data_IF_390345876070
#
_entry.id   IF_390345876070
#
_cell.length_a   1.000
_cell.length_b   1.000
_cell.length_c   1.000
_cell.angle_alpha   90.00
_cell.angle_beta   90.00
_cell.angle_gamma   90.00
#
_symmetry.space_group_name_H-M   'P 1'
#
loop_
_entity.id
_entity.type
_entity.pdbx_description
1 polymer ?
#
# COMPACT_ATOMS: atom_id res chain seq x y z
N UNK A 1 6.21 21.22 -3.79
CA UNK A 1 4.65 21.58 -3.59
C UNK A 1 4.05 19.75 -3.90
N UNK A 2 3.50 19.07 -2.54
CA UNK A 2 2.86 18.13 -3.26
C UNK A 2 1.43 18.70 -3.52
N UNK A 3 1.16 18.46 -4.43
CA UNK A 3 -0.41 17.95 -4.73
C UNK A 3 -1.15 16.92 -4.03
N UNK A 4 -1.51 16.84 -3.02
CA UNK A 4 -2.14 15.34 -2.52
C UNK A 4 -3.58 15.99 -3.12
N UNK A 5 -4.24 15.25 -4.26
CA UNK A 5 -5.42 14.68 -4.34
C UNK A 5 -6.21 14.54 -3.56
N UNK A 6 -7.36 15.32 -2.86
CA UNK A 6 -8.04 14.81 -1.97
C UNK A 6 -9.10 14.51 -2.78
N UNK A 7 -9.72 12.96 -2.29
CA UNK A 7 -10.88 13.06 -2.87
C UNK A 7 -11.69 11.28 -2.23
N UNK A 8 -12.10 11.34 -1.42
CA UNK A 8 -13.48 10.18 -1.22
C UNK A 8 -14.00 9.75 0.47
N UNK A 9 -14.88 10.54 1.07
CA UNK A 9 -15.52 9.63 2.16
C UNK A 9 -15.59 7.98 2.18
N UNK A 10 -14.99 7.54 2.38
CA UNK A 10 -16.03 5.77 2.37
C UNK A 10 -16.29 5.87 3.62
N UNK A 11 -17.92 6.15 3.78
CA UNK A 11 -18.62 6.16 5.01
C UNK A 11 -18.78 4.48 5.56
N UNK A 12 -17.96 3.79 4.81
CA UNK A 12 -18.37 2.10 5.17
C UNK A 12 -17.10 1.36 5.28
N UNK A 13 -15.72 1.83 5.52
CA UNK A 13 -14.35 0.87 5.20
C UNK A 13 -13.74 0.98 6.59
N UNK A 14 -14.25 1.72 8.05
CA UNK A 14 -13.45 1.45 8.91
C UNK A 14 -14.28 1.26 9.84
N UNK A 15 -14.00 0.30 11.09
CA UNK A 15 -14.43 0.46 12.37
C UNK A 15 -13.10 1.03 13.39
N UNK A 16 -13.84 2.18 13.80
CA UNK A 16 -13.17 2.99 14.93
C UNK A 16 -12.95 2.51 16.26
N UNK A 17 -11.69 1.90 16.51
CA UNK A 17 -11.85 1.02 18.00
C UNK A 17 -11.40 2.12 19.10
N UNK A 18 -12.12 2.97 19.46
CA UNK A 18 -11.73 3.42 20.66
C UNK A 18 -11.24 2.63 21.60
N UNK A 19 -9.64 2.92 22.02
CA UNK A 19 -9.39 2.39 23.21
C UNK A 19 -9.46 3.20 24.64
N UNK A 20 -9.98 3.23 24.95
CA UNK A 20 -10.57 3.73 26.37
C UNK A 20 -8.92 3.55 27.41
N UNK A 21 -8.25 4.64 27.25
CA UNK A 21 -7.15 4.34 28.09
C UNK A 21 -7.76 5.51 29.37
N UNK A 22 -8.80 5.63 29.99
CA UNK A 22 -8.99 6.66 30.95
C UNK A 22 -7.97 6.77 32.16
N UNK A 23 -7.15 7.58 32.12
CA UNK A 23 -6.56 8.11 33.35
C UNK A 23 -7.20 9.68 33.23
N UNK A 24 -8.24 9.84 34.11
CA UNK A 24 -8.72 11.13 34.65
C UNK A 24 -7.81 11.55 35.58
N UNK A 25 -6.96 12.48 35.64
CA UNK A 25 -6.53 13.19 37.16
C UNK A 25 -6.44 14.30 36.70
N UNK A 26 -7.90 14.70 36.73
CA UNK A 26 -8.33 16.18 36.79
C UNK A 26 -7.28 16.69 38.06
N UNK A 27 -6.92 18.04 37.49
CA UNK A 27 -6.31 18.41 38.52
C UNK A 27 -6.59 20.13 38.84
N UNK A 28 -7.59 20.86 39.01
CA UNK A 28 -8.21 22.32 38.81
C UNK A 28 -7.72 22.55 39.76
N UNK A 29 -6.87 23.61 39.78
CA UNK A 29 -6.43 24.71 40.38
C UNK A 29 -7.49 26.06 40.44
N UNK A 30 -8.21 26.50 40.88
CA UNK A 30 -8.90 27.49 40.83
C UNK A 30 -7.41 28.45 40.61
N UNK A 31 -7.96 29.46 40.03
CA UNK A 31 -7.50 31.11 39.75
C UNK A 31 -8.30 31.57 38.70
N UNK A 32 -9.29 32.25 39.59
CA UNK A 32 -10.58 33.05 38.51
C UNK A 32 -9.48 34.84 38.00
N UNK A 33 -9.19 34.68 36.92
CA UNK A 33 -8.73 35.46 35.76
C UNK A 33 -10.10 35.69 35.09
N UNK A 34 -10.60 36.80 35.12
CA UNK A 34 -12.06 37.38 33.89
C UNK A 34 -11.42 36.90 32.82
N UNK A 35 -11.80 35.86 32.17
CA UNK A 35 -12.17 35.49 30.88
C UNK A 35 -13.67 35.42 30.67
N UNK A 36 -14.17 36.02 29.31
CA UNK A 36 -15.63 36.04 29.26
C UNK A 36 -15.74 34.45 28.98
N UNK A 37 -16.88 33.80 29.67
CA UNK A 37 -17.74 32.63 29.37
C UNK A 37 -17.55 31.73 28.11
N UNK A 38 -17.35 33.04 27.05
CA UNK A 38 -17.37 32.04 25.75
C UNK A 38 -16.57 31.59 25.37
N UNK A 39 -15.60 32.86 25.62
CA UNK A 39 -13.71 32.51 25.23
C UNK A 39 -13.06 30.72 26.00
N UNK A 40 -13.64 30.36 27.20
CA UNK A 40 -13.39 29.25 27.39
C UNK A 40 -14.05 27.63 27.02
N UNK A 41 -15.44 28.53 26.85
CA UNK A 41 -16.62 27.54 26.18
C UNK A 41 -16.00 27.20 24.85
N UNK A 42 -15.15 27.99 23.88
CA UNK A 42 -14.50 27.48 22.48
C UNK A 42 -13.73 27.29 23.06
N UNK A 43 -12.67 27.10 23.57
CA UNK A 43 -11.58 26.70 23.98
C UNK A 43 -11.66 24.82 24.78
N UNK A 44 -12.42 24.35 25.69
CA UNK A 44 -13.18 23.72 25.83
C UNK A 44 -13.73 22.83 24.81
N UNK A 45 -14.59 23.33 24.19
CA UNK A 45 -15.35 22.42 23.19
C UNK A 45 -13.90 22.05 21.65
N UNK A 46 -12.64 23.22 21.65
CA UNK A 46 -11.48 23.03 20.89
C UNK A 46 -10.88 21.39 21.79
N UNK A 47 -10.84 21.80 22.76
CA UNK A 47 -10.58 19.91 23.42
C UNK A 47 -10.62 18.84 23.41
N UNK A 48 -12.26 19.26 23.72
CA UNK A 48 -13.29 17.84 23.79
C UNK A 48 -13.52 17.40 22.09
N UNK A 49 -13.21 18.39 21.34
CA UNK A 49 -13.33 17.84 19.77
C UNK A 49 -11.71 17.49 19.24
N UNK A 50 -10.87 17.75 19.50
CA UNK A 50 -9.79 17.68 19.77
C UNK A 50 -9.49 16.20 19.86
N UNK A 51 -10.17 15.44 21.87
CA UNK A 51 -9.85 14.28 22.22
C UNK A 51 -10.78 13.48 21.66
N UNK A 52 -11.93 13.57 21.37
CA UNK A 52 -12.92 12.91 20.53
C UNK A 52 -12.60 12.95 19.30
N UNK A 53 -11.89 13.50 18.41
CA UNK A 53 -11.34 12.60 17.29
C UNK A 53 -10.28 12.34 17.12
N UNK A 54 -9.75 12.16 18.42
CA UNK A 54 -8.10 11.21 18.05
C UNK A 54 -8.63 9.82 18.42
N UNK A 55 -8.72 9.39 17.04
CA UNK A 55 -8.22 8.25 16.78
C UNK A 55 -7.39 7.00 16.65
N UNK A 56 -7.55 6.20 17.91
CA UNK A 56 -5.96 5.81 18.12
C UNK A 56 -5.65 4.94 17.18
N UNK A 57 -6.43 3.91 16.73
CA UNK A 57 -6.43 2.81 16.47
C UNK A 57 -7.80 2.65 15.34
N UNK A 58 -7.73 1.64 13.87
CA UNK A 58 -8.40 1.37 12.93
C UNK A 58 -8.71 0.13 12.72
N UNK A 59 -9.83 -0.50 12.48
CA UNK A 59 -9.77 -2.15 12.45
C UNK A 59 -10.70 -1.91 10.82
N UNK A 60 -10.02 -2.20 9.62
CA UNK A 60 -9.84 -2.37 8.25
C UNK A 60 -11.60 -3.51 7.74
N UNK A 61 -12.08 -2.88 7.68
CA UNK A 61 -13.28 -3.49 7.12
C UNK A 61 -13.72 -4.43 5.88
N UNK A 62 -12.36 -4.54 5.11
CA UNK A 62 -11.73 -5.43 4.24
C UNK A 62 -10.31 -5.71 4.55
N UNK A 63 -9.67 -6.95 3.97
CA UNK A 63 -8.60 -6.99 3.04
C UNK A 63 -7.59 -6.37 2.08
N UNK A 64 -6.99 -5.88 2.53
CA UNK A 64 -6.13 -5.07 0.93
C UNK A 64 -4.85 -5.79 0.57
N UNK A 65 -4.42 -5.68 -0.55
CA UNK A 65 -3.48 -6.11 -1.43
C UNK A 65 -3.71 -6.21 -2.83
N UNK A 66 -2.65 -6.44 -3.64
CA UNK A 66 -2.64 -6.72 -4.93
C UNK A 66 -2.81 -8.07 -5.57
N UNK A 67 -2.88 -8.17 -6.83
CA UNK A 67 -2.39 -9.17 -7.93
C UNK A 67 -1.09 -9.17 -8.28
N UNK A 68 -0.36 -10.73 -8.12
CA UNK A 68 0.97 -10.97 -8.08
C UNK A 68 1.07 -12.35 -9.00
N UNK A 69 1.94 -12.57 -9.73
CA UNK A 69 2.56 -13.58 -10.47
C UNK A 69 2.74 -14.72 -9.53
N UNK A 70 2.62 -16.12 -9.89
CA UNK A 70 3.17 -17.20 -8.77
C UNK A 70 3.82 -17.94 -9.33
N UNK A 71 4.86 -19.03 -9.06
CA UNK A 71 5.71 -19.73 -9.66
C UNK A 71 4.86 -21.11 -9.97
N UNK A 72 4.65 -21.24 -11.32
CA UNK A 72 4.05 -22.64 -11.71
C UNK A 72 3.97 -24.25 -11.08
N UNK A 73 2.68 -24.24 -10.48
CA UNK A 73 3.00 -25.61 -9.64
C UNK A 73 2.45 -26.80 -10.53
N UNK A 74 2.77 -27.26 -11.49
CA UNK A 74 1.98 -28.18 -12.98
C UNK A 74 1.03 -29.05 -12.05
N UNK A 75 1.15 -29.57 -10.74
CA UNK A 75 0.40 -30.56 -10.25
C UNK A 75 -0.45 -30.26 -9.19
N UNK A 76 -0.90 -28.63 -9.27
CA UNK A 76 -1.65 -27.82 -8.89
C UNK A 76 -2.47 -26.92 -9.51
N UNK A 77 -1.70 -25.84 -10.55
CA UNK A 77 -2.20 -25.08 -11.55
C UNK A 77 -2.68 -25.89 -12.24
N UNK A 78 -2.34 -26.76 -12.70
CA UNK A 78 -3.52 -27.31 -14.34
C UNK A 78 -4.95 -28.17 -13.68
N UNK A 79 -4.77 -28.36 -12.58
CA UNK A 79 -6.25 -28.88 -12.28
C UNK A 79 -7.47 -27.19 -11.87
N UNK A 80 -6.51 -26.54 -11.62
CA UNK A 80 -7.33 -24.94 -11.64
C UNK A 80 -7.12 -24.13 -12.63
N UNK A 81 -7.10 -25.21 -13.80
CA UNK A 81 -6.96 -24.25 -14.91
C UNK A 81 -6.21 -23.20 -15.53
N UNK A 82 -5.33 -22.93 -14.60
CA UNK A 82 -4.37 -21.84 -14.80
C UNK A 82 -3.73 -21.75 -16.24
N UNK A 83 -3.15 -21.58 -16.67
CA UNK A 83 -1.98 -21.27 -18.07
C UNK A 83 -0.91 -20.78 -17.55
N UNK A 84 0.12 -21.66 -17.90
CA UNK A 84 1.32 -20.62 -17.38
C UNK A 84 2.08 -19.72 -18.36
N UNK A 85 2.66 -18.46 -18.24
CA UNK A 85 3.29 -17.87 -19.30
C UNK A 85 4.76 -17.84 -18.67
N UNK A 86 6.06 -17.45 -19.37
CA UNK A 86 7.31 -17.30 -19.19
C UNK A 86 7.54 -15.87 -18.61
N UNK A 87 8.02 -14.99 -17.48
CA UNK A 87 7.93 -13.92 -16.99
C UNK A 87 9.40 -14.25 -17.49
N UNK A 88 10.12 -12.43 -17.82
CA UNK A 88 11.35 -11.74 -18.02
C UNK A 88 12.64 -12.56 -17.52
N UNK A 89 12.40 -13.44 -16.09
CA UNK A 89 13.47 -14.08 -15.60
C UNK A 89 13.51 -15.82 -16.52
N UNK A 90 12.22 -16.10 -17.41
CA UNK A 90 12.41 -17.33 -18.01
C UNK A 90 11.46 -18.11 -17.10
N UNK A 91 11.21 -17.69 -16.04
CA UNK A 91 10.36 -18.69 -15.16
C UNK A 91 8.64 -18.92 -15.61
N UNK A 92 8.79 -20.51 -15.13
CA UNK A 92 6.98 -20.31 -15.82
C UNK A 92 6.09 -19.67 -14.72
N UNK A 93 4.94 -19.24 -14.79
CA UNK A 93 4.72 -18.39 -13.74
C UNK A 93 3.30 -17.84 -13.96
N UNK A 94 1.87 -18.29 -13.37
CA UNK A 94 0.66 -18.08 -13.20
C UNK A 94 0.21 -16.71 -12.93
N UNK A 95 -0.92 -15.86 -13.76
CA UNK A 95 -1.11 -14.65 -12.98
C UNK A 95 -2.47 -14.90 -12.35
N UNK A 96 -2.65 -13.93 -11.51
CA UNK A 96 -3.87 -13.70 -10.70
C UNK A 96 -3.78 -14.30 -9.10
N UNK A 97 -2.75 -14.05 -9.01
CA UNK A 97 -2.42 -14.75 -7.51
C UNK A 97 -2.61 -13.36 -6.23
N UNK A 98 -3.15 -13.94 -4.99
CA UNK A 98 -3.13 -12.84 -4.03
C UNK A 98 -1.99 -12.62 -3.28
N UNK A 99 -1.91 -11.18 -3.12
CA UNK A 99 -0.68 -10.58 -1.64
C UNK A 99 -1.34 -9.76 -1.07
N UNK A 100 -1.87 -10.06 -0.04
CA UNK A 100 -2.24 -9.63 0.87
C UNK A 100 -1.40 -8.37 1.73
N UNK A 101 -0.92 -7.04 2.19
CA UNK A 101 -0.75 -6.19 2.88
C UNK A 101 -1.32 -6.02 3.66
N UNK A 102 -3.24 -5.60 4.25
CA UNK A 102 -3.62 -5.63 5.34
C UNK A 102 -4.53 -6.59 5.63
N UNK A 103 -4.96 -7.15 6.86
CA UNK A 103 -5.77 -7.90 7.08
C UNK A 103 -6.97 -6.91 7.57
N UNK A 104 -7.87 -7.84 7.01
CA UNK A 104 -9.84 -7.26 7.79
C UNK A 104 -9.57 -7.42 9.31
N UNK A 105 -9.96 -6.46 10.13
CA UNK A 105 -10.68 -6.49 11.56
C UNK A 105 -9.56 -6.52 12.21
N UNK A 106 -8.10 -6.73 11.65
CA UNK A 106 -6.75 -6.15 12.74
C UNK A 106 -6.52 -4.44 13.21
N UNK A 107 -6.77 -4.01 14.24
CA UNK A 107 -6.29 -2.82 14.84
C UNK A 107 -5.02 -2.48 14.42
N UNK A 108 -5.10 -1.63 13.65
CA UNK A 108 -3.91 -0.47 12.96
C UNK A 108 -3.62 0.64 13.83
N UNK A 109 -2.45 1.39 14.27
CA UNK A 109 -2.66 2.36 14.57
C UNK A 109 -2.84 3.73 13.75
N UNK A 110 -2.89 4.32 14.07
CA UNK A 110 -3.75 6.03 12.68
C UNK A 110 -2.61 6.11 11.91
N UNK A 111 -1.76 5.79 12.42
CA UNK A 111 -0.39 6.57 11.47
C UNK A 111 0.39 5.42 11.40
N UNK A 112 -0.05 4.39 11.48
CA UNK A 112 0.56 3.14 10.62
C UNK A 112 0.92 3.02 9.08
N UNK A 113 1.67 2.82 7.92
CA UNK A 113 2.10 2.74 7.08
C UNK A 113 2.41 1.12 6.65
N UNK A 114 1.26 0.37 6.43
CA UNK A 114 1.58 -0.76 5.96
C UNK A 114 2.36 -0.87 4.24
N UNK A 115 3.36 -1.51 4.74
CA UNK A 115 4.40 -1.62 3.56
C UNK A 115 4.76 -2.62 3.03
N UNK A 116 4.54 -3.10 1.68
CA UNK A 116 5.03 -4.47 1.10
C UNK A 116 5.61 -4.29 0.07
N UNK A 117 7.06 -5.09 -0.25
CA UNK A 117 8.14 -4.95 -1.61
C UNK A 117 7.25 -6.08 -2.62
N UNK A 118 7.45 -5.42 -3.65
CA UNK A 118 7.29 -6.02 -4.92
C UNK A 118 8.15 -5.64 -6.06
N UNK A 119 8.14 -6.58 -6.85
CA UNK A 119 9.09 -6.54 -8.13
C UNK A 119 8.89 -6.88 -9.30
N UNK A 120 8.78 -5.53 -10.27
CA UNK A 120 8.55 -5.64 -11.41
C UNK A 120 9.26 -5.94 -12.90
N UNK A 121 9.05 -6.94 -13.42
CA UNK A 121 10.38 -7.49 -14.30
C UNK A 121 10.35 -6.87 -15.83
N UNK A 122 11.17 -5.93 -16.35
CA UNK A 122 11.13 -5.79 -18.14
C UNK A 122 12.18 -6.20 -18.79
N UNK A 123 11.96 -6.57 -19.95
CA UNK A 123 12.79 -7.33 -20.86
C UNK A 123 13.66 -6.06 -21.88
N UNK A 124 13.69 -4.96 -21.61
CA UNK A 124 14.27 -3.90 -21.99
C UNK A 124 14.68 -2.97 -20.93
N UNK A 125 16.04 -2.23 -20.90
CA UNK A 125 16.46 -1.43 -20.00
C UNK A 125 15.54 -0.17 -19.60
N UNK A 126 15.33 0.25 -20.18
CA UNK A 126 14.33 1.35 -20.97
C UNK A 126 12.74 1.27 -20.94
N UNK A 127 12.29 0.64 -20.28
CA UNK A 127 10.79 0.68 -20.04
C UNK A 127 10.16 2.10 -19.91
N UNK A 128 8.62 2.30 -20.83
CA UNK A 128 8.10 3.28 -20.17
C UNK A 128 7.70 3.02 -18.82
N UNK A 129 7.79 4.25 -18.41
CA UNK A 129 7.58 3.98 -16.68
C UNK A 129 7.29 5.59 -16.29
N UNK A 130 6.29 6.46 -17.69
CA UNK A 130 5.80 7.55 -17.54
C UNK A 130 4.43 7.16 -16.77
N UNK A 131 3.74 6.18 -16.57
CA UNK A 131 2.45 5.70 -16.24
C UNK A 131 2.64 4.60 -15.53
N UNK A 132 3.55 4.23 -14.68
CA UNK A 132 3.51 3.11 -13.70
C UNK A 132 2.10 2.89 -13.06
N UNK A 133 1.49 1.79 -13.19
CA UNK A 133 0.18 1.70 -12.12
C UNK A 133 0.30 -0.01 -11.65
N UNK A 134 -0.48 0.18 -9.96
CA UNK A 134 -0.41 -1.03 -9.54
C UNK A 134 -1.79 -0.82 -8.66
N UNK A 135 -2.38 -1.97 -9.60
CA UNK A 135 -4.10 -2.16 -8.18
C UNK A 135 -3.88 -2.32 -7.12
N UNK A 136 -4.79 -1.72 -6.22
CA UNK A 136 -5.13 -2.24 -5.16
C UNK A 136 -6.44 -3.10 -5.45
N UNK A 137 -6.30 -4.02 -4.57
CA UNK A 137 -7.96 -5.08 -4.23
C UNK A 137 -8.34 -4.50 -3.03
N UNK A 138 -9.72 -5.09 -2.57
CA UNK A 138 -10.53 -5.05 -1.21
C UNK A 138 -11.37 -6.77 -1.37
N UNK A 139 -10.88 -7.33 -0.38
CA UNK A 139 -11.43 -8.50 0.03
C UNK A 139 -12.46 -8.74 0.87
N UNK A 140 -13.30 -9.01 0.68
CA UNK A 140 -14.38 -8.96 2.15
C UNK A 140 -14.70 -10.36 2.86
N UNK A 141 -13.62 -11.57 2.93
CA UNK A 141 -14.09 -12.33 3.21
C UNK A 141 -13.17 -12.86 4.53
N UNK A 142 -12.95 -13.81 5.22
CA UNK A 142 -12.46 -14.02 6.37
C UNK A 142 -11.18 -14.67 6.15
N UNK A 143 -11.21 -15.45 5.35
CA UNK A 143 -10.35 -16.57 4.60
C UNK A 143 -9.06 -16.06 3.84
N UNK A 144 -7.95 -16.65 3.86
CA UNK A 144 -6.70 -16.34 2.90
C UNK A 144 -6.96 -16.84 1.76
N UNK A 145 -7.33 -16.33 0.45
CA UNK A 145 -7.74 -16.90 -0.72
C UNK A 145 -6.07 -16.89 -1.44
N UNK A 146 -5.70 -17.94 -1.86
CA UNK A 146 -4.70 -17.89 -3.06
C UNK A 146 -4.51 -17.11 -4.41
N UNK A 147 -5.80 -16.90 -4.87
CA UNK A 147 -6.19 -16.49 -5.78
C UNK A 147 -7.79 -15.37 -5.78
N UNK A 148 -6.71 -13.81 -6.34
CA UNK A 148 -7.27 -12.48 -6.35
C UNK A 148 -8.75 -12.89 -7.96
N UNK A 149 -7.69 -13.40 -8.80
CA UNK A 149 -8.78 -13.28 -10.46
C UNK A 149 -8.85 -14.71 -10.53
N UNK A 150 -9.56 -15.30 -11.22
CA UNK A 150 -10.09 -16.65 -11.98
C UNK A 150 -9.31 -16.74 -12.91
N UNK A 151 -8.50 -18.03 -13.43
CA UNK A 151 -8.11 -18.29 -15.28
C UNK A 151 -8.44 -17.71 -16.48
N UNK A 152 -9.30 -16.87 -16.16
CA UNK A 152 -10.24 -16.09 -16.93
C UNK A 152 -10.05 -14.37 -17.08
N UNK A 153 -9.14 -14.31 -15.84
CA UNK A 153 -8.92 -12.96 -15.14
C UNK A 153 -10.13 -11.99 -14.79
N UNK A 154 -10.98 -12.37 -14.09
CA UNK A 154 -12.47 -12.06 -13.78
C UNK A 154 -11.73 -12.14 -11.62
N UNK A 155 -12.37 -10.98 -11.65
CA UNK A 155 -11.95 -11.04 -10.07
C UNK A 155 -12.72 -12.44 -9.39
N UNK A 156 -12.19 -12.95 -8.11
CA UNK A 156 -13.19 -14.21 -7.51
C UNK A 156 -13.69 -13.77 -6.89
N UNK A 157 -14.73 -14.27 -6.08
CA UNK A 157 -15.48 -14.11 -5.22
C UNK A 157 -15.40 -13.41 -3.96
N UNK A 158 -15.44 -12.76 -3.76
CA UNK A 158 -15.65 -11.58 -2.02
C UNK A 158 -14.05 -10.45 -2.92
N UNK A 159 -13.72 -10.58 -3.92
CA UNK A 159 -12.69 -9.51 -4.35
C UNK A 159 -13.65 -7.92 -5.04
N UNK A 160 -12.82 -7.13 -5.04
CA UNK A 160 -13.68 -5.39 -5.47
C UNK A 160 -12.08 -4.89 -5.98
N UNK A 161 -12.19 -4.17 -6.88
CA UNK A 161 -11.21 -3.37 -6.92
C UNK A 161 -11.17 -2.00 -6.03
N UNK A 162 -10.26 -1.71 -5.23
CA UNK A 162 -10.44 -0.75 -4.36
C UNK A 162 -9.68 0.91 -4.86
N UNK A 163 -8.99 0.56 -5.87
CA UNK A 163 -7.89 2.28 -6.55
C UNK A 163 -6.95 1.67 -7.35
N UNK A 164 -6.80 1.93 -8.16
CA UNK A 164 -5.31 2.25 -8.81
C UNK A 164 -4.80 2.82 -8.86
N UNK A 165 -3.61 3.01 -8.39
CA UNK A 165 -1.93 3.56 -7.69
C UNK A 165 -1.31 4.19 -8.97
N UNK A 166 -1.32 5.13 -9.51
CA UNK A 166 -0.27 5.33 -10.13
C UNK A 166 0.57 6.56 -9.87
N UNK A 167 1.84 6.28 -10.69
CA UNK A 167 3.53 6.93 -10.45
C UNK A 167 4.11 7.43 -11.98
N UNK A 168 4.69 8.32 -11.60
CA UNK A 168 5.46 8.67 -13.08
C UNK A 168 6.76 8.30 -12.29
N UNK A 169 7.51 7.13 -12.96
CA UNK A 169 8.77 6.54 -12.58
C UNK A 169 9.77 6.99 -14.04
N UNK A 170 9.75 8.04 -14.72
CA UNK A 170 10.64 8.17 -15.58
C UNK A 170 12.16 8.20 -15.22
N UNK A 171 12.93 9.02 -14.40
CA UNK A 171 13.71 9.29 -13.87
C UNK A 171 14.06 7.72 -12.85
N UNK A 172 13.69 6.48 -13.11
CA UNK A 172 14.18 5.32 -12.56
C UNK A 172 15.06 4.36 -14.06
N UNK A 173 14.68 4.64 -14.96
CA UNK A 173 14.99 3.84 -16.36
C UNK A 173 16.60 3.58 -15.90
N UNK A 174 17.65 4.21 -15.66
CA UNK A 174 18.92 4.23 -15.50
C UNK A 174 19.25 3.69 -13.93
N UNK A 175 17.76 3.27 -13.04
CA UNK A 175 17.68 2.61 -11.60
C UNK A 175 17.79 1.11 -11.50
N UNK A 176 17.16 0.42 -12.82
CA UNK A 176 16.52 -0.69 -13.08
C UNK A 176 17.97 -1.61 -12.74
N UNK A 177 18.01 -2.62 -11.92
CA UNK A 177 18.81 -3.78 -11.46
C UNK A 177 18.51 -4.49 -13.03
N UNK A 178 20.14 -4.58 -13.75
CA UNK A 178 19.96 -5.42 -14.89
C UNK A 178 20.46 -6.96 -13.70
N UNK A 179 20.07 -8.15 -14.82
CA UNK A 179 20.60 -9.60 -14.07
C UNK A 179 20.42 -10.59 -15.32
N UNK A 180 20.83 -11.80 -15.67
CA UNK A 180 20.62 -12.35 -16.39
C UNK A 180 19.68 -14.06 -15.92
N UNK A 181 18.90 -13.97 -16.51
CA UNK A 181 17.68 -14.74 -16.38
C UNK A 181 18.03 -16.42 -16.78
N UNK A 182 17.33 -17.11 -16.84
CA UNK A 182 16.88 -18.69 -17.03
C UNK A 182 17.16 -18.56 -19.05
N UNK A 183 18.72 -18.85 -19.37
CA UNK A 183 19.05 -19.21 -20.59
C UNK A 183 19.40 -18.46 -21.16
N UNK A 184 20.38 -16.96 -19.95
CA UNK A 184 20.95 -16.04 -20.76
C UNK A 184 20.52 -15.12 -21.11
N UNK A 185 18.65 -15.10 -21.34
CA UNK A 185 18.17 -13.52 -21.51
C UNK A 185 18.35 -12.82 -20.32
N UNK A 186 18.66 -11.74 -21.01
CA UNK A 186 19.14 -10.06 -19.87
C UNK A 186 17.45 -9.86 -19.65
N UNK A 187 17.52 -9.42 -18.33
CA UNK A 187 16.40 -8.54 -17.90
C UNK A 187 16.43 -7.69 -16.92
N UNK A 188 15.64 -6.98 -16.39
CA UNK A 188 15.75 -5.72 -15.94
C UNK A 188 14.46 -5.84 -14.38
N UNK A 189 14.70 -5.14 -13.60
CA UNK A 189 14.26 -5.17 -12.19
C UNK A 189 13.93 -4.17 -11.73
N UNK A 190 12.78 -3.26 -11.37
CA UNK A 190 11.84 -2.43 -10.35
C UNK A 190 11.68 -3.08 -9.15
N UNK A 191 12.57 -2.34 -8.18
CA UNK A 191 11.56 -2.69 -6.62
C UNK A 191 10.92 -1.63 -6.26
N UNK A 192 9.59 -1.72 -5.83
CA UNK A 192 9.10 -0.61 -4.83
C UNK A 192 8.08 -1.47 -4.32
N UNK A 193 7.89 -0.52 -2.97
CA UNK A 193 7.10 -0.99 -1.76
C UNK A 193 5.91 -0.80 -2.66
N UNK A 194 4.13 -1.25 -2.33
CA UNK A 194 3.15 -0.34 -2.15
C UNK A 194 2.82 -0.50 -0.48
N UNK A 195 2.54 0.96 -0.50
CA UNK A 195 1.86 1.88 1.16
C UNK A 195 0.70 1.82 1.25
N UNK A 196 0.42 1.00 2.32
CA UNK A 196 -1.22 1.72 2.63
C UNK A 196 -1.03 2.09 4.03
N UNK A 197 -1.86 3.37 4.16
CA UNK A 197 -2.13 4.04 5.25
C UNK A 197 -3.65 4.68 5.63
N UNK A 198 -4.21 4.52 6.38
CA UNK A 198 -5.53 4.73 7.27
C UNK A 198 -5.47 6.28 7.72
N UNK A 199 -5.68 7.00 6.73
CA UNK A 199 -5.85 8.46 7.07
C UNK A 199 -7.00 8.73 7.37
N UNK A 200 -7.66 9.49 8.55
CA UNK A 200 -8.67 10.04 9.24
C UNK A 200 -9.78 9.02 8.51
N UNK A 201 -10.24 9.55 7.59
CA UNK A 201 -11.48 8.82 7.27
C UNK A 201 -11.57 8.13 6.02
N UNK A 202 -10.09 8.20 5.25
CA UNK A 202 -9.83 7.85 3.67
C UNK A 202 -8.76 6.72 3.89
N UNK A 203 -8.67 6.15 2.80
CA UNK A 203 -8.03 5.17 2.69
C UNK A 203 -7.16 5.78 1.68
N UNK A 204 -5.73 5.84 1.96
CA UNK A 204 -3.82 6.41 1.18
C UNK A 204 -3.57 5.08 0.96
N UNK A 205 -3.36 4.93 -0.90
CA UNK A 205 -2.29 4.01 -1.24
C UNK A 205 -1.12 4.77 -1.78
N UNK A 206 -0.20 4.69 -1.83
CA UNK A 206 0.87 5.19 -2.23
C UNK A 206 2.14 4.56 -3.13
N UNK A 207 2.98 4.31 -4.13
CA UNK A 207 4.43 3.63 -3.89
C UNK A 207 5.36 4.33 -3.48
N UNK A 208 6.29 3.39 -2.72
CA UNK A 208 7.61 3.81 -2.55
C UNK A 208 8.82 3.38 -2.99
N UNK A 209 9.89 3.99 -3.43
CA UNK A 209 10.96 3.18 -4.11
C UNK A 209 12.27 3.69 -3.97
N UNK A 210 13.52 3.50 -4.37
CA UNK A 210 14.79 3.86 -3.96
C UNK A 210 15.24 3.98 -5.54
N UNK A 211 15.53 5.19 -5.56
CA UNK A 211 16.19 5.35 -6.55
C UNK A 211 17.99 5.24 -6.58
N UNK A 212 18.17 4.33 -6.77
CA UNK A 212 19.97 3.83 -6.99
C UNK A 212 20.22 4.34 -7.95
N UNK A 213 20.78 5.59 -7.60
CA UNK A 213 21.58 6.49 -8.57
C UNK A 213 23.22 6.80 -8.10
N UNK A 214 23.55 5.57 -8.79
CA UNK A 214 24.91 5.26 -8.64
C UNK A 214 25.41 3.63 -8.58
N UNK A 215 25.87 2.79 -9.50
CA UNK A 215 27.22 2.12 -9.36
C UNK A 215 27.04 0.90 -8.00
N UNK A 216 26.56 -0.09 -8.28
CA UNK A 216 27.16 -1.09 -7.68
C UNK A 216 27.59 -2.19 -8.46
N UNK A 217 29.22 -1.97 -8.28
CA UNK A 217 30.12 -2.83 -8.54
C UNK A 217 29.49 -4.38 -7.60
N UNK A 218 29.50 -5.15 -8.55
CA UNK A 218 29.18 -6.63 -8.51
C UNK A 218 30.04 -7.40 -7.41
N UNK A 219 30.26 -7.37 -6.09
CA UNK A 219 30.10 -8.26 -4.72
C UNK A 219 29.76 -7.76 -3.77
N UNK A 220 29.25 -8.75 -3.07
CA UNK A 220 28.78 -8.44 -1.32
C UNK A 220 30.46 -9.02 -0.97
N UNK A 221 30.41 -7.45 0.51
CA UNK A 221 30.53 -8.73 1.13
C UNK A 221 30.41 -7.89 2.85
N UNK A 222 29.22 -8.33 3.46
CA UNK A 222 29.50 -8.77 5.63
C UNK A 222 29.34 -7.15 5.61
N UNK A 223 28.68 -6.70 6.71
CA UNK A 223 28.34 -5.78 7.98
C UNK A 223 29.20 -4.86 7.78
N UNK A 224 28.93 -3.67 7.18
CA UNK A 224 29.30 -2.29 7.93
C UNK A 224 28.42 -1.50 7.91
N UNK A 225 27.93 -1.05 8.74
CA UNK A 225 26.99 0.23 9.15
C UNK A 225 27.24 1.36 8.97
N UNK A 226 26.96 1.27 7.67
CA UNK A 226 27.04 2.62 6.67
C UNK A 226 25.71 2.50 5.40
N UNK A 227 24.86 2.47 5.99
CA UNK A 227 23.48 2.56 4.99
C UNK A 227 23.43 3.59 4.26
N UNK A 228 24.37 3.90 2.80
CA UNK A 228 23.75 5.22 1.90
C UNK A 228 22.38 4.82 2.05
N UNK A 229 22.11 5.97 2.46
CA UNK A 229 20.71 6.10 1.76
C UNK A 229 20.23 6.87 0.59
N UNK A 230 20.20 5.66 0.02
CA UNK A 230 19.08 5.82 -0.91
C UNK A 230 17.85 6.39 -1.01
N UNK A 231 17.91 7.83 -1.75
CA UNK A 231 16.53 8.87 -1.52
C UNK A 231 15.62 8.14 -1.82
N UNK A 232 14.84 7.68 -0.88
CA UNK A 232 13.43 7.50 -0.97
C UNK A 232 12.57 8.01 -1.49
N UNK A 233 11.89 7.71 -2.91
CA UNK A 233 10.83 8.44 -3.33
C UNK A 233 9.65 7.97 -2.67
N UNK A 234 8.75 9.11 -2.95
CA UNK A 234 7.30 9.16 -3.07
C UNK A 234 6.75 9.18 -4.31
N UNK A 235 6.44 8.86 -4.99
CA UNK A 235 5.27 9.30 -6.50
C UNK A 235 4.28 10.37 -5.82
N UNK A 236 3.81 11.76 -6.86
CA UNK A 236 2.75 11.41 -6.94
C UNK A 236 1.56 10.91 -7.15
N UNK A 237 0.51 10.41 -6.32
CA UNK A 237 -0.31 10.12 -6.30
C UNK A 237 -1.14 10.50 -7.00
N UNK A 238 -1.96 10.08 -8.19
CA UNK A 238 -3.21 10.25 -8.62
C UNK A 238 -4.22 8.96 -8.42
N UNK A 239 -5.02 9.00 -7.33
CA UNK A 239 -6.21 7.99 -6.97
C UNK A 239 -6.80 7.83 -8.31
N UNK A 240 -7.04 7.21 -9.44
CA UNK A 240 -8.70 7.14 -9.82
C UNK A 240 -9.25 5.88 -9.10
N UNK A 241 -10.37 6.29 -7.98
CA UNK A 241 -11.20 5.68 -7.31
C UNK A 241 -12.14 5.62 -9.07
N UNK A 242 -12.32 3.97 -9.13
CA UNK A 242 -13.06 3.46 -9.77
C UNK A 242 -14.66 3.31 -9.46
N UNK A 243 -15.59 3.87 -10.56
CA UNK A 243 -16.90 4.07 -10.20
C UNK A 243 -17.45 4.04 -8.93
N UNK A 244 -17.69 4.21 -8.04
CA UNK A 244 -18.61 3.39 -6.97
C UNK A 244 -19.71 2.96 -7.08
N UNK A 245 -20.20 1.26 -6.83
CA UNK A 245 -21.43 0.77 -7.13
C UNK A 245 -21.71 1.09 -5.67
N UNK A 246 -22.61 1.79 -5.27
CA UNK A 246 -23.74 1.76 -4.03
C UNK A 246 -23.81 0.67 -3.12
N UNK A 247 -23.33 0.91 -1.61
CA UNK A 247 -23.29 -0.21 -1.11
C UNK A 247 -24.31 -0.18 -0.32
#
# INVERSE_FOLDING_TARGET
>A
MVLTCRTFSWWGALVIVLIFGVNLKSNMSRRATHACGSSKAVADGAVIWSTLSSVSSRAPRYSFGTTIALPFLANVHRRQYRIPYKNARGEQVVSGGWSQIVQKGVALDSEVVCRRPYVQLHTTPDPNLELFTADLLAYSGENTPEWARDPFGNLASGFQEACTIRANLQHLEGALVSAMGKHGSRYWTLQFDICIRFGGTELESYLEWEDNVGIFDSYMPLETDNKKQGIKRTGPVSIVPQDTIDL
#
